data_IF_910532209852
#
_entry.id   IF_910532209852
#
_cell.length_a   1.000
_cell.length_b   1.000
_cell.length_c   1.000
_cell.angle_alpha   90.00
_cell.angle_beta   90.00
_cell.angle_gamma   90.00
#
_symmetry.space_group_name_H-M   'P 1'
#
loop_
_entity.id
_entity.type
_entity.pdbx_description
1 polymer ?
#
# COMPACT_ATOMS: atom_id res chain seq x y z
N UNK A 1 -19.73 10.29 -48.03
CA UNK A 1 -18.87 8.61 -47.98
C UNK A 1 -17.49 9.12 -47.31
N UNK A 2 -17.26 9.03 -45.85
CA UNK A 2 -15.71 9.27 -45.75
C UNK A 2 -15.23 7.99 -44.54
N UNK A 3 -13.83 7.80 -45.02
CA UNK A 3 -13.22 6.33 -44.89
C UNK A 3 -12.62 6.91 -43.57
N UNK A 4 -12.67 6.34 -42.41
CA UNK A 4 -12.32 6.37 -41.08
C UNK A 4 -10.48 6.17 -41.54
N UNK A 5 -10.05 6.98 -40.69
CA UNK A 5 -8.48 6.25 -41.02
C UNK A 5 -8.21 5.39 -39.65
N UNK A 6 -7.30 4.35 -40.21
CA UNK A 6 -6.52 2.66 -39.23
C UNK A 6 -5.72 3.66 -38.32
N UNK A 7 -5.99 3.45 -36.79
CA UNK A 7 -5.66 3.95 -35.77
C UNK A 7 -4.57 3.07 -35.79
N UNK A 8 -3.31 3.91 -35.82
CA UNK A 8 -1.97 3.56 -35.66
C UNK A 8 -1.77 2.49 -34.31
N UNK A 9 -1.77 0.78 -34.19
CA UNK A 9 -1.88 -0.40 -33.23
C UNK A 9 -0.46 -0.06 -31.98
N UNK A 10 0.44 0.95 -32.09
CA UNK A 10 1.16 1.56 -31.20
C UNK A 10 0.95 1.78 -30.38
N UNK A 11 -0.59 3.17 -29.67
CA UNK A 11 -1.02 3.60 -28.42
C UNK A 11 -1.54 2.38 -27.37
N UNK A 12 -1.84 1.10 -28.14
CA UNK A 12 -2.59 0.42 -27.10
C UNK A 12 -1.41 -0.58 -26.52
N UNK A 13 -0.03 -0.64 -26.94
CA UNK A 13 0.96 -1.15 -26.22
C UNK A 13 1.31 -0.33 -24.50
N UNK A 14 1.55 0.97 -25.42
CA UNK A 14 1.96 1.82 -24.23
C UNK A 14 1.14 1.70 -23.09
N UNK A 15 -0.24 2.28 -23.52
CA UNK A 15 -0.83 2.10 -22.58
C UNK A 15 -1.23 1.35 -21.26
N UNK A 16 -0.60 0.11 -21.97
CA UNK A 16 -1.45 -1.09 -21.01
C UNK A 16 0.21 -1.38 -19.59
N UNK A 17 1.36 -1.21 -20.56
CA UNK A 17 2.47 -1.47 -19.95
C UNK A 17 2.35 -0.39 -18.35
N UNK A 18 2.17 0.66 -18.16
CA UNK A 18 2.05 1.41 -17.18
C UNK A 18 1.15 1.91 -16.11
N UNK A 19 -0.58 1.11 -17.01
CA UNK A 19 -1.42 0.79 -16.09
C UNK A 19 -1.17 -0.01 -15.05
N UNK A 20 -0.56 -1.30 -14.63
CA UNK A 20 -0.52 -1.88 -13.94
C UNK A 20 0.27 -1.34 -12.55
N UNK A 21 1.95 -0.52 -13.18
CA UNK A 21 2.49 0.13 -12.42
C UNK A 21 2.03 1.21 -11.40
N UNK A 22 1.16 2.06 -11.51
CA UNK A 22 0.60 3.06 -10.86
C UNK A 22 -1.02 2.86 -9.99
N UNK A 23 -1.04 1.43 -10.41
CA UNK A 23 -2.33 1.26 -9.63
C UNK A 23 -1.99 1.03 -8.38
N UNK A 24 -1.75 1.04 -7.72
CA UNK A 24 -1.24 1.23 -5.57
C UNK A 24 -0.68 2.63 -5.33
N UNK A 25 -0.83 3.39 -6.23
CA UNK A 25 -0.57 4.39 -5.92
C UNK A 25 -2.02 5.10 -5.30
N UNK A 26 -1.82 5.33 -3.97
CA UNK A 26 -3.33 6.38 -3.10
C UNK A 26 -3.28 7.87 -3.69
N UNK A 27 -2.46 8.01 -4.31
CA UNK A 27 -2.72 9.29 -4.89
C UNK A 27 -3.00 9.18 -6.26
N UNK A 28 -4.36 9.77 -6.96
CA UNK A 28 -4.41 10.48 -8.15
C UNK A 28 -3.62 11.09 -9.13
N UNK A 29 -3.92 10.97 -10.13
CA UNK A 29 -2.97 12.15 -11.48
C UNK A 29 -2.82 13.12 -10.42
N UNK A 30 -3.51 13.37 -10.14
CA UNK A 30 -3.92 14.91 -9.27
C UNK A 30 -3.22 15.12 -7.49
N UNK A 31 -1.49 15.69 -7.32
CA UNK A 31 -1.00 15.94 -6.50
C UNK A 31 -1.66 15.70 -5.04
N UNK A 32 -2.66 15.60 -4.71
CA UNK A 32 -3.54 15.69 -3.13
C UNK A 32 -3.82 14.60 -2.55
N UNK A 33 -2.23 14.44 -1.50
CA UNK A 33 -2.58 12.79 -1.02
C UNK A 33 -3.69 13.04 -0.20
N UNK A 34 -4.86 11.35 -0.53
CA UNK A 34 -5.91 11.52 0.55
C UNK A 34 -5.14 12.12 2.37
N UNK A 35 -6.16 12.57 2.98
CA UNK A 35 -5.62 12.80 4.47
C UNK A 35 -5.23 11.11 4.84
N UNK A 36 -4.38 10.63 5.46
CA UNK A 36 -4.12 9.49 6.09
C UNK A 36 -4.62 9.83 7.58
N UNK A 37 -6.01 8.89 8.18
CA UNK A 37 -6.35 8.93 9.28
C UNK A 37 -5.40 8.29 9.89
N UNK A 38 -4.51 8.45 10.53
CA UNK A 38 -3.25 8.44 11.73
C UNK A 38 -3.56 7.63 12.98
N UNK A 39 -4.57 8.11 13.32
CA UNK A 39 -5.59 8.02 14.38
C UNK A 39 -5.64 6.34 14.72
N UNK A 40 -6.54 5.90 13.49
CA UNK A 40 -7.10 4.46 13.51
C UNK A 40 -5.78 3.56 12.93
N UNK A 41 -4.66 4.59 12.31
CA UNK A 41 -4.05 3.16 12.09
C UNK A 41 -2.51 2.65 13.82
N UNK A 42 -2.80 4.54 14.63
CA UNK A 42 -2.40 3.81 15.67
C UNK A 42 -2.81 2.84 17.16
N UNK A 43 -4.07 2.94 16.71
CA UNK A 43 -5.30 1.99 17.48
C UNK A 43 -4.76 0.58 16.81
N UNK A 44 -4.88 0.35 15.72
CA UNK A 44 -4.49 -0.45 14.78
C UNK A 44 -3.29 -1.55 15.41
N UNK A 45 -2.05 -0.46 15.52
CA UNK A 45 -0.70 -0.98 16.05
C UNK A 45 -0.92 -1.57 17.41
N UNK A 46 -1.71 -0.75 18.34
CA UNK A 46 -1.70 -1.12 19.56
C UNK A 46 -2.86 -2.36 19.53
N UNK A 47 -3.35 -2.45 18.88
CA UNK A 47 -4.51 -3.27 19.15
C UNK A 47 -3.38 -5.18 18.95
N UNK A 48 -2.28 -5.16 17.79
CA UNK A 48 -1.57 -5.91 17.45
C UNK A 48 -0.28 -6.29 18.73
N UNK A 49 -0.25 -5.13 19.33
CA UNK A 49 0.72 -5.29 19.70
C UNK A 49 0.26 -6.00 21.33
N UNK A 50 -1.04 -5.96 21.69
CA UNK A 50 -1.94 -6.63 22.80
C UNK A 50 -1.77 -7.92 22.63
N UNK A 51 -2.55 -8.04 21.35
CA UNK A 51 -2.76 -9.55 20.80
C UNK A 51 -1.30 -10.10 20.78
N UNK A 52 0.01 -9.80 20.27
CA UNK A 52 1.00 -11.01 20.52
C UNK A 52 1.31 -11.01 21.95
N UNK A 53 1.39 -9.70 22.98
CA UNK A 53 1.53 -10.26 24.46
C UNK A 53 0.94 -11.12 25.07
N UNK A 54 -0.58 -10.98 24.60
CA UNK A 54 -1.75 -12.55 25.13
C UNK A 54 -1.67 -13.44 24.12
N UNK A 55 -0.87 -13.90 23.22
CA UNK A 55 -0.34 -15.15 22.26
C UNK A 55 0.27 -15.81 22.98
N UNK A 56 0.04 -17.19 22.61
CA UNK A 56 0.76 -18.50 23.35
C UNK A 56 1.72 -18.63 22.43
N UNK A 57 2.68 -17.94 21.72
CA UNK A 57 3.29 -18.00 20.89
C UNK A 57 4.55 -18.43 21.53
N UNK A 58 5.95 -19.23 20.80
CA UNK A 58 7.23 -19.42 21.20
C UNK A 58 7.77 -17.71 21.45
N UNK A 59 8.91 -17.68 22.23
CA UNK A 59 9.90 -16.35 22.42
C UNK A 59 10.36 -15.98 21.22
N UNK A 60 10.93 -17.11 20.81
CA UNK A 60 11.13 -16.76 19.14
C UNK A 60 10.31 -16.05 17.87
N UNK A 61 9.31 -16.76 17.97
CA UNK A 61 7.95 -15.89 17.02
C UNK A 61 7.71 -14.40 17.85
N UNK A 62 7.95 -14.35 18.99
CA UNK A 62 7.17 -13.37 19.53
C UNK A 62 8.48 -12.20 19.71
N UNK A 63 9.49 -12.71 19.40
CA UNK A 63 10.41 -11.55 19.28
C UNK A 63 10.54 -10.52 17.85
N UNK A 64 10.66 -11.88 16.61
CA UNK A 64 10.35 -11.35 15.79
C UNK A 64 9.19 -10.90 15.09
N UNK A 65 7.90 -10.93 15.59
CA UNK A 65 6.78 -10.67 15.21
C UNK A 65 6.89 -8.97 15.77
N UNK A 66 7.40 -8.52 17.09
CA UNK A 66 7.08 -7.42 17.72
C UNK A 66 8.56 -6.41 16.36
N UNK A 67 9.06 -7.11 16.17
CA UNK A 67 10.44 -6.60 15.43
C UNK A 67 9.84 -5.81 13.71
N UNK A 68 8.86 -7.03 13.56
CA UNK A 68 8.48 -6.32 12.41
C UNK A 68 7.31 -5.55 12.61
N UNK A 69 6.69 -5.52 13.50
CA UNK A 69 5.59 -4.76 14.04
C UNK A 69 6.44 -3.08 14.79
N UNK A 70 7.30 -3.15 14.78
CA UNK A 70 8.34 -1.84 15.02
C UNK A 70 8.70 -1.15 14.16
N UNK A 71 9.25 -2.11 12.48
CA UNK A 71 9.70 -1.58 11.64
C UNK A 71 8.06 -0.95 10.93
N UNK A 72 7.16 -1.14 10.81
CA UNK A 72 6.44 -0.77 10.35
C UNK A 72 5.64 0.12 10.93
N UNK A 73 5.77 0.28 12.15
CA UNK A 73 5.30 1.39 13.11
C UNK A 73 6.25 3.06 12.60
N UNK A 74 7.58 2.25 12.95
CA UNK A 74 8.95 3.42 12.44
C UNK A 74 8.73 3.93 11.61
N UNK A 75 8.26 3.27 10.09
CA UNK A 75 8.31 4.03 8.70
C UNK A 75 7.10 4.67 8.56
N UNK A 76 5.93 4.47 9.15
CA UNK A 76 4.87 5.42 9.60
C UNK A 76 5.13 6.79 10.11
N UNK A 77 6.13 6.49 10.87
CA UNK A 77 6.64 8.10 11.96
C UNK A 77 7.96 8.85 10.81
N UNK A 78 8.20 7.96 9.72
CA UNK A 78 8.49 9.18 8.95
C UNK A 78 8.12 9.50 7.72
#
# INVERSE_FOLDING_TARGET
MWQRPRQPTFYHSFKERYRARFSYAHGGKDSLPYPVDRENYDRSIHFLRETLNAAKIGETYRKRAFERLNAFAGDAER
#
